data_IF_922278006915
#
_entry.id   IF_922278006915
#
_cell.length_a   1.000
_cell.length_b   1.000
_cell.length_c   1.000
_cell.angle_alpha   90.00
_cell.angle_beta   90.00
_cell.angle_gamma   90.00
#
_symmetry.space_group_name_H-M   'P 1'
#
loop_
_entity.id
_entity.type
_entity.pdbx_description
1 polymer ?
#
# COMPACT_ATOMS: atom_id res chain seq x y z
N UNK A 1 13.61 -10.03 -9.39
CA UNK A 1 13.46 -9.33 -7.98
C UNK A 1 13.67 -9.96 -6.99
N UNK A 2 14.24 -9.35 -6.04
CA UNK A 2 14.49 -10.01 -4.57
C UNK A 2 14.01 -8.92 -3.93
N UNK A 3 13.16 -9.32 -2.62
CA UNK A 3 13.27 -8.24 -1.15
C UNK A 3 14.65 -8.75 -0.28
N UNK A 4 14.76 -7.80 -0.11
CA UNK A 4 16.11 -8.24 0.92
C UNK A 4 16.02 -7.85 2.25
N UNK A 5 16.91 -8.13 3.06
CA UNK A 5 16.43 -7.75 4.83
C UNK A 5 17.74 -8.23 5.22
N UNK A 6 17.71 -8.10 6.53
CA UNK A 6 19.15 -8.36 7.54
C UNK A 6 18.64 -9.63 8.43
N UNK A 7 19.84 -10.37 8.64
CA UNK A 7 19.97 -11.43 9.26
C UNK A 7 21.07 -11.90 10.03
N UNK A 8 20.78 -11.36 11.21
CA UNK A 8 21.89 -11.01 12.41
C UNK A 8 22.83 -9.39 11.44
N UNK A 9 24.25 -9.83 11.51
CA UNK A 9 24.91 -9.12 10.84
C UNK A 9 24.82 -9.39 9.09
N UNK A 10 24.38 -10.08 8.50
CA UNK A 10 24.21 -10.42 7.03
C UNK A 10 23.20 -9.93 6.45
N UNK A 11 23.50 -9.53 5.13
CA UNK A 11 22.15 -8.97 4.16
C UNK A 11 21.98 -10.04 3.39
N UNK A 12 20.93 -11.07 3.57
CA UNK A 12 20.07 -11.90 2.31
C UNK A 12 19.04 -11.96 2.14
N UNK A 13 18.69 -12.37 0.92
CA UNK A 13 17.55 -12.61 0.10
C UNK A 13 16.61 -12.83 1.15
N UNK A 14 15.00 -12.19 1.38
CA UNK A 14 14.01 -12.45 2.02
C UNK A 14 13.02 -13.10 1.13
N UNK A 15 12.84 -12.92 0.30
CA UNK A 15 11.69 -13.20 -0.80
C UNK A 15 12.27 -13.11 -2.03
N UNK A 16 12.05 -13.96 -3.04
CA UNK A 16 12.43 -13.89 -4.42
C UNK A 16 11.10 -14.01 -5.17
N UNK A 17 11.29 -13.33 -6.44
CA UNK A 17 10.02 -13.61 -7.15
C UNK A 17 10.42 -14.92 -7.99
N UNK A 18 9.51 -15.33 -8.54
CA UNK A 18 8.98 -16.79 -10.01
C UNK A 18 10.61 -16.82 -10.62
N UNK A 19 10.80 -15.52 -11.33
CA UNK A 19 11.94 -15.32 -12.09
C UNK A 19 13.10 -15.70 -12.00
N UNK A 20 12.99 -15.02 -10.32
CA UNK A 20 14.52 -15.66 -9.14
C UNK A 20 15.02 -16.63 -8.96
N UNK A 21 13.65 -16.66 -8.88
CA UNK A 21 13.01 -18.47 -8.17
C UNK A 21 14.18 -19.73 -9.43
N UNK A 22 13.75 -19.70 -9.96
CA UNK A 22 14.11 -20.08 -11.67
C UNK A 22 15.46 -19.84 -12.16
N UNK A 23 16.22 -18.93 -11.82
CA UNK A 23 17.54 -18.75 -11.57
C UNK A 23 18.25 -19.49 -10.60
N UNK A 24 17.88 -20.21 -9.59
CA UNK A 24 18.16 -20.74 -8.66
C UNK A 24 18.45 -19.69 -7.31
N UNK A 25 18.01 -18.86 -7.57
CA UNK A 25 18.10 -18.07 -6.11
C UNK A 25 16.84 -18.44 -4.62
N UNK A 26 17.10 -18.33 -4.15
CA UNK A 26 16.15 -18.73 -2.71
C UNK A 26 16.46 -17.80 -1.52
N UNK A 27 15.79 -17.64 -1.13
CA UNK A 27 15.34 -16.49 0.82
C UNK A 27 16.56 -17.78 0.92
N UNK A 28 17.30 -16.62 1.71
CA UNK A 28 18.39 -16.80 2.86
C UNK A 28 19.75 -17.20 1.75
N UNK A 29 19.54 -16.19 0.69
CA UNK A 29 21.16 -16.44 -0.58
C UNK A 29 21.52 -15.50 0.36
N UNK A 30 22.88 -14.66 0.41
CA UNK A 30 23.70 -13.26 0.81
C UNK A 30 23.54 -12.48 -0.63
N UNK A 31 23.15 -11.69 -0.34
CA UNK A 31 22.81 -10.50 -1.42
C UNK A 31 24.09 -10.29 -2.29
N UNK A 32 25.27 -10.23 -1.80
CA UNK A 32 26.64 -10.40 -2.24
C UNK A 32 27.38 -11.20 -3.40
N UNK A 33 26.65 -12.91 -3.03
CA UNK A 33 26.54 -14.07 -3.87
C UNK A 33 25.40 -14.09 -5.28
N UNK A 34 24.01 -13.39 -4.79
CA UNK A 34 22.91 -13.10 -5.50
C UNK A 34 23.62 -12.37 -6.93
N UNK A 35 23.98 -10.86 -6.05
CA UNK A 35 24.64 -9.72 -7.01
C UNK A 35 25.48 -10.54 -8.12
N UNK A 36 26.47 -11.12 -7.08
CA UNK A 36 27.68 -11.62 -8.11
C UNK A 36 27.32 -12.65 -9.58
N UNK A 37 26.15 -13.55 -9.11
CA UNK A 37 26.13 -14.01 -10.17
C UNK A 37 25.12 -13.64 -10.89
N UNK A 38 23.87 -12.58 -10.39
CA UNK A 38 23.13 -12.09 -11.62
C UNK A 38 22.90 -10.31 -11.60
N UNK A 39 23.96 -9.20 -11.49
CA UNK A 39 24.58 -7.64 -11.72
C UNK A 39 22.85 -7.39 -12.15
N UNK A 40 22.01 -7.73 -12.64
CA UNK A 40 20.91 -7.34 -13.06
C UNK A 40 19.71 -7.13 -12.13
N UNK A 41 19.88 -8.09 -11.31
CA UNK A 41 19.09 -8.41 -10.08
C UNK A 41 18.63 -7.39 -9.55
N UNK A 42 17.05 -6.62 -9.54
CA UNK A 42 16.35 -5.54 -8.98
C UNK A 42 16.00 -6.17 -7.33
N UNK A 43 16.68 -5.68 -6.61
CA UNK A 43 16.70 -5.42 -5.36
C UNK A 43 15.90 -3.96 -4.40
N UNK A 44 15.08 -4.76 -3.50
CA UNK A 44 14.48 -4.02 -2.92
C UNK A 44 14.57 -4.27 -1.37
N UNK A 45 14.68 -3.05 -0.62
CA UNK A 45 14.36 -3.33 1.06
C UNK A 45 13.30 -4.45 1.60
N UNK A 46 13.24 -5.35 2.04
CA UNK A 46 11.61 -5.49 2.53
C UNK A 46 11.08 -4.82 3.67
N UNK A 47 9.75 -4.72 3.61
CA UNK A 47 8.99 -4.08 5.22
C UNK A 47 8.38 -5.55 5.61
N UNK A 48 8.95 -6.03 6.14
CA UNK A 48 8.26 -7.11 7.22
C UNK A 48 6.91 -6.75 8.20
N UNK A 49 6.98 -5.25 8.45
CA UNK A 49 6.27 -4.63 9.59
C UNK A 49 4.92 -4.15 8.63
N UNK A 50 5.05 -3.68 7.78
CA UNK A 50 4.25 -3.94 6.25
C UNK A 50 3.26 -5.02 6.34
N UNK A 51 4.25 -6.07 5.77
CA UNK A 51 3.70 -7.15 5.25
C UNK A 51 2.83 -7.75 6.78
N UNK A 52 3.19 -7.61 7.29
CA UNK A 52 2.50 -8.43 8.73
C UNK A 52 1.06 -7.45 9.18
N UNK A 53 1.36 -6.47 8.96
CA UNK A 53 0.01 -5.09 9.26
C UNK A 53 -0.89 -5.44 7.90
N UNK A 54 -0.43 -6.15 6.49
CA UNK A 54 -1.45 -6.10 5.53
C UNK A 54 -1.78 -8.00 5.89
N UNK A 55 -1.18 -8.62 6.17
CA UNK A 55 -1.45 -9.47 6.82
C UNK A 55 -2.79 -9.79 7.30
N UNK A 56 -2.99 -9.03 8.66
CA UNK A 56 -3.49 -8.61 10.05
C UNK A 56 -5.22 -8.16 9.10
N UNK A 57 -4.30 -7.19 8.33
CA UNK A 57 -5.91 -6.53 7.60
C UNK A 57 -6.68 -7.54 6.52
N UNK A 58 -6.23 -8.50 6.18
CA UNK A 58 -6.62 -9.50 5.35
C UNK A 58 -7.34 -10.57 6.32
N UNK A 59 -6.92 -11.12 7.42
CA UNK A 59 -7.15 -12.20 8.12
C UNK A 59 -8.83 -11.38 8.69
N UNK A 60 -8.73 -9.67 9.40
CA UNK A 60 -10.28 -8.59 9.43
C UNK A 60 -11.09 -9.23 8.25
N UNK A 61 -10.65 -9.08 7.02
CA UNK A 61 -11.12 -9.32 5.88
C UNK A 61 -12.37 -10.53 5.67
N UNK A 62 -11.48 -11.42 5.75
CA UNK A 62 -11.92 -12.72 6.07
C UNK A 62 -12.73 -13.07 7.18
N UNK A 63 -12.39 -12.57 8.15
CA UNK A 63 -13.38 -12.75 9.46
C UNK A 63 -14.55 -11.89 9.20
N UNK A 64 -15.09 -11.52 8.49
CA UNK A 64 -16.24 -10.41 8.23
C UNK A 64 -16.85 -11.18 7.33
N UNK A 65 -16.32 -12.13 6.45
CA UNK A 65 -16.90 -12.62 4.77
C UNK A 65 -16.78 -14.36 4.67
N UNK A 66 -16.31 -14.89 5.23
CA UNK A 66 -15.89 -15.92 5.39
C UNK A 66 -16.36 -16.72 7.01
N UNK A 67 -15.67 -16.79 7.52
CA UNK A 67 -16.06 -17.50 8.92
C UNK A 67 -15.39 -16.54 10.22
N UNK A 68 -16.38 -16.38 11.46
CA UNK A 68 -15.94 -15.55 12.47
C UNK A 68 -14.46 -15.63 13.16
N UNK A 69 -13.61 -17.02 13.30
CA UNK A 69 -12.62 -17.57 13.59
C UNK A 69 -11.83 -17.60 12.72
N UNK A 70 -11.08 -16.37 12.23
CA UNK A 70 -9.55 -16.29 11.03
C UNK A 70 -8.98 -16.19 12.16
N UNK A 71 -7.27 -16.18 11.95
CA UNK A 71 -5.84 -16.00 12.44
C UNK A 71 -4.89 -15.60 11.51
N UNK A 72 -3.78 -14.86 11.91
CA UNK A 72 -2.66 -14.96 11.25
C UNK A 72 -1.72 -15.96 11.28
N UNK A 73 -1.32 -16.49 10.35
CA UNK A 73 -0.35 -17.65 10.25
C UNK A 73 0.65 -17.07 9.67
N UNK A 74 1.70 -16.20 10.55
CA UNK A 74 3.22 -15.55 9.67
C UNK A 74 3.50 -16.90 9.15
N UNK A 75 4.62 -16.04 8.25
CA UNK A 75 4.75 -14.81 7.81
C UNK A 75 3.74 -14.76 6.61
N UNK A 76 3.03 -15.54 5.71
CA UNK A 76 2.44 -15.01 4.63
C UNK A 76 0.96 -16.04 4.73
N UNK A 77 0.45 -16.32 5.75
CA UNK A 77 -0.84 -17.13 5.51
C UNK A 77 -1.99 -16.59 6.65
N UNK A 78 -2.66 -17.52 6.29
CA UNK A 78 -4.13 -16.92 7.01
C UNK A 78 -4.40 -18.57 7.72
N UNK A 79 -5.28 -18.59 8.67
CA UNK A 79 -5.75 -19.79 9.39
C UNK A 79 -7.05 -19.68 9.41
N UNK A 80 -8.57 -20.42 9.34
CA UNK A 80 -9.80 -20.33 9.24
C UNK A 80 -10.47 -21.41 10.11
N UNK A 81 -11.12 -21.07 10.85
CA UNK A 81 -11.93 -22.02 11.36
C UNK A 81 -13.10 -22.40 10.42
N UNK A 82 -13.47 -22.69 9.33
CA UNK A 82 -14.88 -22.65 8.90
C UNK A 82 -15.56 -23.55 8.62
N UNK A 83 -15.98 -24.63 10.18
CA UNK A 83 -16.76 -25.38 10.38
C UNK A 83 -18.25 -24.72 10.41
N UNK A 84 -18.97 -25.16 9.61
CA UNK A 84 -20.33 -24.94 9.29
C UNK A 84 -20.74 -23.55 8.33
N UNK A 85 -19.42 -22.45 7.75
CA UNK A 85 -19.10 -21.53 6.92
C UNK A 85 -19.41 -22.21 5.15
N UNK A 86 -18.83 -23.01 4.87
CA UNK A 86 -18.91 -24.19 4.06
C UNK A 86 -20.46 -24.15 3.38
N UNK A 87 -21.72 -24.24 3.89
CA UNK A 87 -22.83 -24.90 3.41
C UNK A 87 -23.10 -22.93 2.93
N UNK A 88 -22.70 -22.19 3.38
CA UNK A 88 -23.14 -20.42 2.73
C UNK A 88 -22.49 -20.33 1.69
N UNK A 89 -21.70 -21.24 1.05
CA UNK A 89 -20.75 -21.04 -0.12
C UNK A 89 -21.08 -22.30 -1.21
N UNK A 90 -21.66 -22.86 -0.83
CA UNK A 90 -22.21 -24.36 -1.34
C UNK A 90 -21.28 -25.39 -1.21
N UNK A 91 -20.40 -25.24 0.03
CA UNK A 91 -19.41 -26.40 0.05
C UNK A 91 -18.04 -26.24 0.08
N UNK A 92 -17.31 -26.77 0.88
CA UNK A 92 -15.78 -26.75 1.53
C UNK A 92 -14.88 -26.05 -0.65
N UNK A 93 -15.23 -27.10 -1.53
CA UNK A 93 -14.30 -26.80 -2.55
C UNK A 93 -14.81 -25.44 -3.50
N UNK A 94 -16.10 -25.06 -3.41
CA UNK A 94 -16.75 -23.69 -4.16
C UNK A 94 -16.19 -22.49 -3.17
N UNK A 95 -16.03 -22.60 -1.59
CA UNK A 95 -15.65 -21.59 -0.82
C UNK A 95 -13.83 -21.29 -1.07
N UNK A 96 -13.60 -22.62 -1.68
CA UNK A 96 -11.68 -22.26 -1.62
C UNK A 96 -11.54 -21.56 -2.93
N UNK A 97 -12.25 -21.96 -3.88
CA UNK A 97 -12.38 -21.64 -5.31
C UNK A 97 -12.60 -20.04 -5.22
N UNK A 98 -13.77 -19.92 -4.41
CA UNK A 98 -14.19 -18.13 -4.48
C UNK A 98 -12.65 -17.25 -3.56
N UNK A 99 -12.47 -17.97 -2.30
CA UNK A 99 -11.65 -17.21 -1.32
C UNK A 99 -10.02 -17.05 -2.64
N UNK A 100 -9.87 -17.76 -3.57
CA UNK A 100 -8.63 -18.00 -4.65
C UNK A 100 -8.76 -17.03 -5.41
N UNK A 101 -10.21 -17.08 -6.11
CA UNK A 101 -10.39 -16.03 -6.97
C UNK A 101 -10.53 -14.55 -6.74
N UNK A 102 -10.82 -14.43 -5.24
CA UNK A 102 -11.30 -13.09 -4.93
C UNK A 102 -9.27 -12.44 -4.55
N UNK A 103 -8.76 -13.29 -4.04
CA UNK A 103 -7.45 -12.92 -3.76
C UNK A 103 -6.54 -12.46 -5.09
N UNK A 104 -6.81 -13.52 -6.11
CA UNK A 104 -6.44 -13.20 -7.41
C UNK A 104 -6.94 -11.59 -8.40
N UNK A 105 -7.91 -11.59 -7.91
CA UNK A 105 -8.44 -10.01 -8.32
C UNK A 105 -8.03 -8.86 -7.69
N UNK A 106 -7.53 -9.20 -5.71
CA UNK A 106 -6.74 -8.09 -5.82
C UNK A 106 -5.09 -7.87 -5.75
N UNK A 107 -5.00 -8.88 -6.45
CA UNK A 107 -3.28 -9.11 -7.21
C UNK A 107 -2.82 -9.73 -6.37
N UNK A 108 -3.05 -11.03 -5.31
CA UNK A 108 -2.64 -11.89 -4.77
C UNK A 108 -2.50 -13.38 -5.49
N UNK A 109 -1.15 -13.86 -5.40
CA UNK A 109 -1.65 -15.41 -5.45
C UNK A 109 -1.64 -16.33 -4.23
N UNK A 110 -2.75 -17.02 -4.19
CA UNK A 110 -3.43 -17.60 -3.27
C UNK A 110 -2.90 -19.16 -3.42
N UNK A 111 -2.88 -19.98 -2.32
CA UNK A 111 -2.93 -21.43 -1.78
C UNK A 111 -4.35 -21.67 -1.04
N UNK A 112 -4.93 -22.65 -1.08
CA UNK A 112 -5.74 -22.48 -0.07
C UNK A 112 -6.49 -24.28 -0.08
N UNK A 113 -6.59 -24.65 1.16
CA UNK A 113 -6.40 -26.48 1.83
C UNK A 113 -7.60 -26.47 3.06
N UNK A 114 -8.29 -27.25 2.96
CA UNK A 114 -9.30 -27.72 3.90
C UNK A 114 -8.97 -28.96 4.47
N UNK A 115 -8.85 -29.02 5.70
CA UNK A 115 -8.50 -30.19 6.48
C UNK A 115 -8.97 -30.78 7.72
N UNK A 116 -8.72 -31.36 8.00
CA UNK A 116 -9.68 -31.56 9.70
C UNK A 116 -9.11 -30.94 10.85
N UNK A 117 -7.33 -30.71 10.93
CA UNK A 117 -6.90 -29.88 11.28
C UNK A 117 -6.18 -28.58 11.01
N UNK A 118 -5.78 -27.75 11.83
CA UNK A 118 -4.61 -26.54 11.48
C UNK A 118 -3.69 -27.11 11.02
N UNK A 119 -2.59 -27.88 11.55
CA UNK A 119 -1.54 -28.44 11.23
C UNK A 119 -1.87 -29.00 10.27
N UNK A 120 -2.52 -29.86 9.56
CA UNK A 120 -2.58 -30.56 8.37
C UNK A 120 -3.07 -30.02 7.43
N UNK A 121 -3.63 -28.82 7.31
CA UNK A 121 -3.99 -27.44 6.25
C UNK A 121 -2.92 -26.75 6.24
N UNK A 122 -2.07 -26.47 6.79
CA UNK A 122 -1.01 -25.57 7.14
C UNK A 122 0.56 -26.35 6.69
N UNK A 123 0.38 -27.72 6.87
CA UNK A 123 1.64 -28.20 6.28
C UNK A 123 1.03 -28.37 4.64
N UNK A 124 -0.08 -29.08 3.88
CA UNK A 124 -0.30 -29.15 2.85
C UNK A 124 -0.15 -28.20 2.24
N UNK A 125 -0.71 -27.39 3.19
CA UNK A 125 -1.13 -25.65 1.74
C UNK A 125 0.64 -25.45 1.29
N UNK A 126 1.45 -25.50 2.35
CA UNK A 126 2.96 -24.57 2.17
C UNK A 126 3.62 -25.61 1.09
N UNK A 127 3.59 -27.07 1.54
CA UNK A 127 4.48 -27.91 1.33
C UNK A 127 3.91 -28.97 0.19
N UNK A 128 2.20 -29.44 -0.10
CA UNK A 128 1.33 -30.03 -0.97
C UNK A 128 1.79 -29.17 -2.39
N UNK A 129 1.36 -29.93 -3.22
CA UNK A 129 1.53 -29.65 -4.78
C UNK A 129 0.70 -29.51 -5.73
N UNK A 130 -0.53 -28.98 -4.87
CA UNK A 130 -2.03 -28.78 -5.43
C UNK A 130 -2.46 -27.16 -4.99
N UNK A 131 -2.79 -26.10 -4.99
CA UNK A 131 -2.99 -24.79 -5.17
C UNK A 131 -4.13 -24.78 -4.19
N UNK A 132 -5.25 -25.54 -4.28
CA UNK A 132 -6.75 -25.93 -4.01
C UNK A 132 -7.40 -27.23 -3.58
N UNK A 133 -7.17 -27.13 -2.61
CA UNK A 133 -7.03 -29.08 -2.08
C UNK A 133 -8.14 -29.13 -0.85
N UNK A 134 -9.68 -29.97 -0.74
CA UNK A 134 -9.90 -30.32 0.57
C UNK A 134 -9.42 -31.59 0.78
N UNK A 135 -9.19 -31.72 2.34
CA UNK A 135 -8.75 -33.43 2.92
C UNK A 135 -9.83 -34.00 3.01
N UNK A 136 -10.39 -35.25 2.44
CA UNK A 136 -11.72 -35.31 2.78
C UNK A 136 -11.16 -36.42 4.65
N UNK A 137 -12.03 -36.21 5.36
CA UNK A 137 -12.25 -36.42 7.12
C UNK A 137 -11.49 -37.95 6.99
N UNK A 138 -9.92 -38.00 7.55
CA UNK A 138 -9.78 -39.49 7.98
C UNK A 138 -8.34 -39.57 7.23
N UNK A 139 -8.57 -39.08 5.64
CA UNK A 139 -7.22 -38.76 4.85
C UNK A 139 -6.06 -38.01 5.36
N UNK A 140 -6.34 -37.15 6.20
CA UNK A 140 -4.95 -36.73 6.86
C UNK A 140 -3.51 -37.16 6.88
N UNK A 141 -3.31 -38.26 7.59
CA UNK A 141 -2.02 -39.32 7.97
C UNK A 141 -1.78 -39.50 6.46
N UNK A 142 -2.47 -39.97 5.74
CA UNK A 142 -1.91 -40.26 4.16
C UNK A 142 -1.39 -39.46 3.72
N UNK A 143 -2.16 -38.00 4.12
CA UNK A 143 -1.17 -36.84 2.87
C UNK A 143 -0.06 -36.50 3.67
N UNK A 144 -0.29 -36.10 4.89
CA UNK A 144 0.86 -35.80 5.85
C UNK A 144 1.95 -36.64 5.62
N UNK A 145 2.37 -37.99 5.47
CA UNK A 145 3.36 -38.72 5.44
C UNK A 145 4.31 -38.58 4.71
N UNK A 146 4.27 -38.06 3.11
CA UNK A 146 5.42 -37.53 2.51
C UNK A 146 5.72 -36.40 2.79
N UNK A 147 5.24 -35.41 3.47
CA UNK A 147 5.69 -33.86 3.57
C UNK A 147 6.76 -33.99 4.60
N UNK A 148 7.21 -32.87 4.37
CA UNK A 148 8.60 -32.76 4.86
C UNK A 148 8.84 -32.23 6.52
N UNK A 149 9.67 -33.05 7.51
CA UNK A 149 9.41 -31.90 8.79
C UNK A 149 9.40 -30.78 9.21
N UNK A 150 9.58 -29.74 8.64
CA UNK A 150 9.51 -28.11 8.13
C UNK A 150 8.56 -27.89 8.40
N UNK A 151 7.10 -29.12 7.33
CA UNK A 151 5.87 -28.25 7.56
C UNK A 151 5.09 -28.65 8.95
N UNK A 152 5.63 -29.05 10.01
CA UNK A 152 5.15 -29.11 11.47
C UNK A 152 5.55 -27.98 12.16
N UNK A 153 5.98 -26.85 12.04
CA UNK A 153 6.69 -25.68 12.27
C UNK A 153 7.06 -25.94 13.47
N UNK A 154 8.27 -26.96 13.10
CA UNK A 154 9.43 -26.77 14.18
C UNK A 154 10.26 -25.85 14.19
N UNK A 155 11.54 -25.38 15.17
CA UNK A 155 12.23 -24.81 15.17
C UNK A 155 13.22 -24.91 14.53
N UNK A 156 14.26 -24.30 13.72
CA UNK A 156 15.15 -25.00 12.87
C UNK A 156 16.08 -25.12 13.67
N UNK A 157 16.78 -25.77 14.82
CA UNK A 157 17.66 -26.83 15.40
C UNK A 157 17.08 -28.04 15.81
N UNK A 158 15.34 -28.00 15.85
CA UNK A 158 15.00 -29.23 15.83
C UNK A 158 14.70 -29.99 14.36
N UNK A 159 14.83 -28.93 13.61
CA UNK A 159 15.01 -29.84 12.10
C UNK A 159 16.24 -29.99 11.83
N UNK A 160 17.09 -29.41 12.25
CA UNK A 160 18.46 -29.85 11.97
C UNK A 160 19.42 -31.45 12.87
N UNK A 161 18.45 -31.49 13.79
CA UNK A 161 18.93 -32.57 14.65
C UNK A 161 18.06 -33.11 14.25
N UNK A 162 17.06 -33.43 13.60
CA UNK A 162 16.28 -34.38 12.75
C UNK A 162 17.07 -35.15 11.68
N UNK A 163 17.30 -34.07 11.13
CA UNK A 163 17.80 -34.19 9.63
C UNK A 163 19.63 -35.21 10.31
N UNK A 164 19.51 -34.99 11.18
CA UNK A 164 20.96 -35.67 11.27
C UNK A 164 21.12 -36.98 11.71
N UNK A 165 19.93 -37.17 12.29
CA UNK A 165 19.36 -38.38 12.57
C UNK A 165 19.06 -39.37 10.96
N UNK A 166 18.49 -39.00 9.97
CA UNK A 166 18.16 -38.96 8.50
C UNK A 166 16.55 -38.74 8.59
N UNK A 167 16.04 -38.27 9.68
CA UNK A 167 14.12 -38.15 9.48
C UNK A 167 14.08 -36.70 9.11
N UNK A 168 13.88 -37.01 7.64
CA UNK A 168 13.21 -35.88 6.75
C UNK A 168 11.79 -35.79 6.65
N UNK A 169 11.11 -36.82 6.88
CA UNK A 169 9.64 -36.72 6.83
C UNK A 169 8.94 -37.23 7.83
N UNK A 170 7.48 -36.82 8.00
CA UNK A 170 6.60 -36.91 9.03
C UNK A 170 6.04 -38.57 8.93
N UNK A 171 5.98 -39.03 7.84
CA UNK A 171 5.72 -40.23 8.13
C UNK A 171 6.80 -40.99 8.74
N UNK A 172 8.41 -40.99 8.43
CA UNK A 172 9.28 -41.80 9.65
C UNK A 172 9.04 -41.62 10.85
N UNK A 173 9.19 -39.83 10.97
CA UNK A 173 8.62 -39.16 12.20
C UNK A 173 7.44 -39.85 13.16
N UNK A 174 6.73 -39.97 12.89
CA UNK A 174 5.04 -40.24 13.28
C UNK A 174 5.80 -42.16 14.07
N UNK A 175 6.64 -42.64 12.80
CA UNK A 175 6.61 -43.85 13.01
C UNK A 175 8.01 -44.16 14.94
N UNK A 176 8.36 -43.10 14.95
CA UNK A 176 9.66 -43.22 16.06
C UNK A 176 8.89 -43.42 16.83
N UNK A 177 9.39 -43.88 18.26
CA UNK A 177 9.42 -44.10 19.67
C UNK A 177 9.27 -42.99 20.10
N UNK A 178 8.07 -42.74 20.82
CA UNK A 178 7.88 -41.23 21.60
C UNK A 178 8.96 -40.64 22.51
N UNK A 179 8.94 -41.67 23.58
CA UNK A 179 10.12 -41.43 24.83
C UNK A 179 11.21 -41.20 24.30
N UNK A 180 12.08 -41.44 23.39
CA UNK A 180 13.07 -40.98 22.81
C UNK A 180 13.42 -39.99 22.28
N UNK A 181 12.26 -39.55 21.39
CA UNK A 181 12.01 -38.00 20.99
C UNK A 181 12.46 -37.31 21.79
N UNK A 182 11.25 -36.96 22.85
CA UNK A 182 10.81 -36.21 23.64
C UNK A 182 11.98 -36.15 24.75
N UNK A 183 13.17 -37.04 24.88
CA UNK A 183 13.77 -36.90 25.28
C UNK A 183 15.13 -35.90 25.08
N UNK A 184 15.28 -35.93 23.69
CA UNK A 184 16.54 -35.49 23.02
C UNK A 184 16.06 -34.12 22.54
N UNK A 185 14.93 -34.02 22.13
CA UNK A 185 14.44 -32.70 21.30
C UNK A 185 13.24 -32.14 22.42
N UNK A 186 12.54 -32.65 23.32
CA UNK A 186 11.66 -31.90 24.53
C UNK A 186 10.63 -32.32 23.93
N UNK A 187 9.19 -31.65 24.18
CA UNK A 187 7.61 -32.37 23.85
C UNK A 187 7.47 -31.63 23.01
N UNK A 188 7.84 -30.63 22.38
CA UNK A 188 7.33 -29.98 20.75
C UNK A 188 7.17 -30.94 19.73
N UNK A 189 8.15 -31.50 19.27
CA UNK A 189 8.21 -32.58 18.49
C UNK A 189 7.02 -33.47 18.68
N UNK A 190 6.79 -33.99 19.51
CA UNK A 190 5.30 -34.87 19.67
C UNK A 190 3.73 -34.29 19.61
N UNK A 191 4.23 -32.64 20.45
CA UNK A 191 2.80 -32.11 20.58
C UNK A 191 2.33 -31.69 18.84
N UNK A 192 3.78 -30.93 17.83
CA UNK A 192 3.35 -30.93 16.57
C UNK A 192 2.44 -31.92 16.00
N UNK A 193 3.33 -33.28 16.23
CA UNK A 193 2.73 -34.71 15.67
C UNK A 193 1.18 -34.55 15.70
N UNK A 194 1.40 -34.40 17.22
CA UNK A 194 -0.10 -34.45 17.56
C UNK A 194 -1.50 -33.72 17.50
N UNK A 195 -0.89 -32.40 17.38
CA UNK A 195 -1.86 -31.23 16.82
C UNK A 195 -1.90 -31.62 15.03
N UNK A 196 -1.19 -32.23 14.07
CA UNK A 196 -1.05 -32.47 13.17
C UNK A 196 -2.42 -33.55 12.62
N UNK A 197 -1.71 -34.71 13.52
CA UNK A 197 -2.59 -36.00 13.32
C UNK A 197 -4.33 -35.54 14.03
N UNK A 198 -4.27 -34.29 14.46
CA UNK A 198 -5.88 -34.33 15.33
C UNK A 198 -6.20 -34.99 16.75
N UNK A 199 -4.91 -35.65 17.47
CA UNK A 199 -5.12 -35.84 18.43
C UNK A 199 -5.16 -35.14 19.52
N UNK A 200 -4.55 -34.18 19.57
CA UNK A 200 -4.88 -32.43 20.59
C UNK A 200 -4.93 -31.26 19.88
N UNK A 201 -6.17 -31.28 20.34
CA UNK A 201 -6.61 -29.90 19.68
C UNK A 201 -5.70 -28.06 19.41
N UNK A 202 -5.39 -27.77 18.39
CA UNK A 202 -4.57 -26.62 18.49
C UNK A 202 -5.77 -25.61 18.36
N UNK A 203 -6.26 -24.73 19.27
CA UNK A 203 -6.90 -23.27 19.52
C UNK A 203 -6.14 -22.29 18.86
N UNK A 204 -7.04 -21.67 17.86
CA UNK A 204 -6.77 -20.47 16.64
C UNK A 204 -7.52 -19.40 17.62
N UNK A 205 -6.39 -18.78 18.03
CA UNK A 205 -6.84 -16.83 18.49
C UNK A 205 -7.18 -15.86 17.43
N UNK A 206 -8.48 -16.10 17.16
CA UNK A 206 -9.02 -15.17 15.99
C UNK A 206 -8.30 -13.71 16.05
N UNK A 207 -8.11 -13.07 15.07
CA UNK A 207 -8.08 -11.53 15.17
C UNK A 207 -9.18 -10.89 15.75
N UNK A 208 -8.77 -9.71 16.32
CA UNK A 208 -9.96 -8.74 17.12
C UNK A 208 -9.82 -7.95 15.78
N UNK A 209 -11.04 -7.12 15.92
CA UNK A 209 -10.70 -5.68 15.26
C UNK A 209 -10.75 -4.73 16.36
N UNK A 210 -9.97 -4.09 16.06
CA UNK A 210 -9.99 -2.59 17.00
C UNK A 210 -11.04 -1.49 16.84
N UNK A 211 -12.25 -2.03 18.07
CA UNK A 211 -13.32 -1.18 17.81
C UNK A 211 -12.82 -0.03 18.15
N UNK A 212 -13.58 0.84 16.32
CA UNK A 212 -13.01 2.27 16.59
C UNK A 212 -13.76 2.91 17.90
N UNK A 213 -13.14 4.00 18.59
CA UNK A 213 -13.88 5.42 19.06
C UNK A 213 -14.83 5.56 18.59
N UNK A 214 -16.46 5.34 19.51
CA UNK A 214 -17.46 5.78 19.64
C UNK A 214 -18.15 6.33 19.94
N UNK A 215 -19.76 7.02 19.40
CA UNK A 215 -19.86 8.00 20.67
C UNK A 215 -21.77 7.82 20.18
N UNK A 216 -22.88 7.60 20.76
CA UNK A 216 -24.12 7.65 20.45
C UNK A 216 -25.32 8.38 21.33
N UNK A 217 -25.76 8.94 20.60
CA UNK A 217 -27.10 9.41 21.31
C UNK A 217 -28.56 8.63 20.43
N UNK A 218 -29.38 8.43 21.51
CA UNK A 218 -30.59 8.09 21.23
C UNK A 218 -31.63 9.53 21.71
N UNK A 219 -32.63 9.05 20.46
CA UNK A 219 -33.45 10.60 20.96
C UNK A 219 -34.89 9.85 21.76
N UNK A 220 -35.84 10.56 22.29
CA UNK A 220 -37.14 10.30 22.38
C UNK A 220 -38.21 10.70 21.42
N UNK A 221 -38.14 11.34 21.36
CA UNK A 221 -38.75 11.93 20.38
C UNK A 221 -37.61 12.09 18.69
N UNK A 222 -37.97 12.05 17.57
CA UNK A 222 -37.43 12.18 16.51
C UNK A 222 -37.01 13.59 16.19
N UNK A 223 -35.60 13.87 15.91
CA UNK A 223 -35.23 15.34 15.19
C UNK A 223 -34.81 15.19 14.13
N UNK A 224 -35.50 16.76 13.61
CA UNK A 224 -35.10 17.02 12.03
C UNK A 224 -34.73 18.42 11.69
N UNK A 225 -34.46 19.42 12.91
CA UNK A 225 -33.98 20.48 12.15
C UNK A 225 -32.24 20.81 12.50
N UNK A 226 -31.93 21.48 11.50
CA UNK A 226 -30.21 21.21 11.28
C UNK A 226 -29.78 22.02 12.67
N UNK A 227 -30.37 23.19 13.33
CA UNK A 227 -29.99 23.73 14.74
C UNK A 227 -29.75 22.70 15.57
N UNK A 228 -30.60 21.82 16.03
CA UNK A 228 -30.69 20.72 16.73
C UNK A 228 -29.71 20.14 16.35
N UNK A 229 -29.45 19.02 15.20
CA UNK A 229 -28.30 18.27 14.66
C UNK A 229 -27.10 18.93 15.17
N UNK A 230 -26.66 20.09 14.82
CA UNK A 230 -25.49 20.81 15.32
C UNK A 230 -25.24 20.55 16.52
N UNK A 231 -26.69 20.66 17.24
CA UNK A 231 -26.27 20.94 18.78
C UNK A 231 -25.88 19.41 19.38
N UNK A 232 -26.08 18.33 19.06
CA UNK A 232 -25.87 17.41 18.69
C UNK A 232 -24.32 17.21 18.49
N UNK A 233 -24.02 17.30 17.88
CA UNK A 233 -22.38 17.31 17.42
C UNK A 233 -21.59 17.76 18.44
N UNK A 234 -21.67 18.79 18.58
CA UNK A 234 -21.28 19.79 19.62
C UNK A 234 -21.03 19.03 21.02
N UNK A 235 -22.04 18.24 21.17
CA UNK A 235 -22.11 17.34 22.35
C UNK A 235 -21.35 15.73 22.15
N UNK A 236 -21.48 15.78 20.96
CA UNK A 236 -20.64 14.06 20.57
C UNK A 236 -19.27 14.53 20.44
N UNK A 237 -18.69 15.53 19.75
CA UNK A 237 -17.18 15.47 18.92
C UNK A 237 -16.71 15.46 20.58
N UNK A 238 -16.70 16.11 21.50
CA UNK A 238 -16.06 16.03 22.66
C UNK A 238 -15.74 15.31 23.47
N UNK A 239 -17.34 14.32 23.49
CA UNK A 239 -17.05 12.48 23.59
C UNK A 239 -16.30 11.93 22.93
N UNK A 240 -16.26 11.81 21.85
CA UNK A 240 -15.04 11.19 21.12
C UNK A 240 -13.97 11.64 21.21
N UNK A 241 -13.32 12.64 21.64
CA UNK A 241 -12.12 13.30 21.59
C UNK A 241 -11.67 12.68 23.02
N UNK A 242 -11.98 12.96 24.17
CA UNK A 242 -12.41 12.13 25.04
C UNK A 242 -11.23 10.65 25.22
N UNK A 243 -13.20 9.80 24.39
CA UNK A 243 -12.13 8.25 23.88
C UNK A 243 -10.86 8.36 23.25
N UNK A 244 -10.74 9.45 22.22
CA UNK A 244 -9.32 9.21 21.38
C UNK A 244 -8.30 9.34 22.26
N UNK A 245 -8.57 10.69 23.34
CA UNK A 245 -7.54 11.04 24.21
C UNK A 245 -6.97 9.62 25.23
N UNK A 246 -7.50 9.27 25.90
CA UNK A 246 -7.43 7.62 26.22
C UNK A 246 -6.64 6.77 25.63
N UNK A 247 -6.62 6.93 24.25
CA UNK A 247 -6.30 5.86 23.13
C UNK A 247 -4.80 6.45 22.78
N UNK A 248 -4.30 7.51 23.07
CA UNK A 248 -3.28 8.48 22.52
C UNK A 248 -3.51 8.51 21.36
N UNK A 249 -4.71 8.82 20.51
CA UNK A 249 -4.81 8.91 19.11
C UNK A 249 -5.61 10.41 18.56
N UNK A 250 -5.28 10.60 17.22
CA UNK A 250 -6.24 11.58 16.75
C UNK A 250 -7.08 10.91 15.48
N UNK A 251 -8.13 11.48 15.69
CA UNK A 251 -8.99 11.53 14.44
C UNK A 251 -8.16 11.60 12.46
N UNK A 252 -8.52 10.70 11.48
CA UNK A 252 -8.22 10.96 10.45
C UNK A 252 -9.82 10.98 9.36
N UNK A 253 -10.20 9.47 10.08
CA UNK A 253 -11.76 9.94 9.33
C UNK A 253 -12.82 9.90 10.20
N UNK A 254 -13.75 10.91 10.16
CA UNK A 254 -14.80 10.64 10.79
C UNK A 254 -16.40 10.57 10.15
N UNK A 255 -16.69 9.74 10.86
CA UNK A 255 -18.44 9.01 9.98
C UNK A 255 -19.49 9.41 11.12
N UNK A 256 -20.36 10.57 10.75
CA UNK A 256 -21.16 10.69 11.83
C UNK A 256 -22.88 9.68 10.70
N UNK A 257 -23.10 8.52 11.44
CA UNK A 257 -24.21 7.96 10.85
C UNK A 257 -25.76 8.89 12.05
N UNK A 258 -26.34 8.52 11.02
CA UNK A 258 -27.79 9.43 11.29
C UNK A 258 -29.11 8.45 11.04
N UNK A 259 -29.46 7.67 11.73
CA UNK A 259 -30.91 6.58 11.70
C UNK A 259 -31.67 7.28 12.10
N UNK A 260 -32.64 7.15 10.74
CA UNK A 260 -33.93 7.76 10.42
C UNK A 260 -34.92 6.86 11.31
N UNK A 261 -36.17 7.34 11.42
CA UNK A 261 -37.43 6.41 11.98
C UNK A 261 -37.85 5.19 10.98
N UNK A 262 -37.50 5.19 9.21
CA UNK A 262 -38.24 4.20 8.39
C UNK A 262 -36.65 3.80 8.14
N UNK A 263 -35.38 3.40 8.95
CA UNK A 263 -34.89 2.58 8.94
C UNK A 263 -33.64 2.77 8.20
N UNK A 264 -33.63 3.94 7.50
CA UNK A 264 -32.79 4.36 6.61
C UNK A 264 -31.86 5.18 7.21
N UNK A 265 -30.65 5.36 7.16
CA UNK A 265 -29.50 5.78 7.61
C UNK A 265 -28.62 6.46 6.71
N UNK A 266 -28.66 7.81 6.74
CA UNK A 266 -27.69 9.15 6.30
C UNK A 266 -26.48 9.36 7.16
N UNK A 267 -25.83 9.29 6.29
CA UNK A 267 -24.30 9.62 6.81
C UNK A 267 -23.27 11.12 6.57
N UNK A 268 -22.79 11.54 7.49
CA UNK A 268 -22.26 12.65 7.18
C UNK A 268 -19.97 12.03 6.78
N UNK A 269 -19.72 12.15 6.20
CA UNK A 269 -18.28 11.47 6.59
C UNK A 269 -17.22 12.90 6.25
N UNK A 270 -16.53 13.15 7.42
CA UNK A 270 -15.30 14.11 6.98
C UNK A 270 -13.83 12.92 7.14
N UNK A 271 -12.81 13.80 6.47
CA UNK A 271 -11.80 13.52 6.19
C UNK A 271 -10.64 14.90 7.26
N UNK A 272 -9.93 14.20 7.61
CA UNK A 272 -8.15 15.29 7.92
C UNK A 272 -7.26 14.71 7.29
N UNK A 273 -6.28 16.21 7.05
CA UNK A 273 -5.10 15.43 6.37
C UNK A 273 -3.67 15.29 7.33
N UNK A 274 -4.12 15.63 8.74
CA UNK A 274 -3.64 14.75 9.90
C UNK A 274 -4.27 14.77 11.04
N UNK A 275 -4.20 13.28 11.94
CA UNK A 275 -4.61 12.98 12.80
C UNK A 275 -4.76 14.14 13.66
N UNK A 276 -6.29 14.80 13.99
CA UNK A 276 -6.65 15.63 14.49
C UNK A 276 -7.70 15.20 15.89
N UNK A 277 -7.15 15.82 17.23
CA UNK A 277 -8.31 15.74 18.33
C UNK A 277 -8.77 17.64 18.91
N UNK A 278 -9.10 18.09 18.01
CA UNK A 278 -9.59 19.22 18.38
C UNK A 278 -11.33 19.47 17.81
N UNK A 279 -11.91 19.45 19.15
CA UNK A 279 -13.12 20.14 19.29
C UNK A 279 -13.99 21.08 18.52
N UNK A 280 -13.73 22.08 18.25
CA UNK A 280 -14.08 23.34 17.49
C UNK A 280 -13.68 22.98 16.52
N UNK A 281 -12.88 22.37 15.76
CA UNK A 281 -12.28 22.11 14.73
C UNK A 281 -13.08 21.34 13.74
N UNK A 282 -13.49 19.62 14.86
CA UNK A 282 -14.23 18.61 14.12
C UNK A 282 -15.49 18.63 14.03
N UNK A 283 -16.34 19.90 15.11
CA UNK A 283 -17.30 20.10 15.08
C UNK A 283 -18.02 21.32 13.64
N UNK A 284 -17.16 21.67 13.87
CA UNK A 284 -17.31 23.01 11.94
C UNK A 284 -17.25 22.21 10.74
N UNK A 285 -16.39 21.07 10.92
CA UNK A 285 -16.34 20.49 9.63
C UNK A 285 -17.69 19.29 9.32
N UNK A 286 -18.01 18.98 10.37
CA UNK A 286 -19.44 18.46 10.22
C UNK A 286 -20.26 18.76 10.48
N UNK A 287 -20.61 20.16 10.97
CA UNK A 287 -22.08 20.79 10.95
C UNK A 287 -22.40 21.64 9.24
N UNK A 288 -20.88 22.13 8.39
CA UNK A 288 -20.27 22.32 7.10
C UNK A 288 -21.48 21.17 6.43
N UNK A 289 -21.89 20.28 6.32
CA UNK A 289 -22.69 19.12 5.89
C UNK A 289 -23.91 18.87 6.14
N UNK A 290 -24.20 19.53 7.15
CA UNK A 290 -25.39 18.75 7.72
C UNK A 290 -26.75 19.16 6.42
N UNK A 291 -26.54 20.45 5.84
CA UNK A 291 -27.22 20.36 4.52
C UNK A 291 -27.58 19.44 3.68
N UNK A 292 -26.38 18.50 3.49
CA UNK A 292 -26.47 17.51 2.62
C UNK A 292 -26.92 16.24 2.78
N UNK A 293 -27.93 16.24 4.06
CA UNK A 293 -28.56 15.39 3.99
C UNK A 293 -29.89 15.66 4.48
N UNK A 294 -30.90 14.62 4.29
CA UNK A 294 -32.10 14.99 4.53
C UNK A 294 -32.90 14.21 5.48
N UNK A 295 -33.24 14.52 6.57
CA UNK A 295 -33.70 14.04 7.83
C UNK A 295 -34.87 13.45 8.20
N UNK A 296 -35.82 13.68 6.55
CA UNK A 296 -37.11 13.10 6.35
C UNK A 296 -38.10 13.11 7.82
N UNK A 297 -38.51 11.94 8.60
CA UNK A 297 -39.33 11.78 9.01
C UNK A 297 -39.16 11.87 10.37
N UNK A 298 -37.41 12.24 10.20
CA UNK A 298 -36.69 12.50 11.82
C UNK A 298 -35.38 11.21 11.89
N UNK A 299 -34.82 11.80 12.83
CA UNK A 299 -33.46 10.68 13.45
C UNK A 299 -33.92 10.68 14.68
N UNK A 300 -33.60 9.21 15.22
CA UNK A 300 -33.94 8.79 16.11
C UNK A 300 -32.75 8.15 17.01
N UNK A 301 -31.56 8.32 16.31
CA UNK A 301 -30.13 7.58 16.58
C UNK A 301 -29.07 8.81 16.05
N UNK A 302 -27.98 9.12 16.67
CA UNK A 302 -27.10 9.96 16.01
C UNK A 302 -25.71 8.66 16.45
N UNK A 303 -25.19 8.38 15.98
CA UNK A 303 -23.40 7.65 16.09
C UNK A 303 -22.58 8.34 15.43
N UNK A 304 -21.74 8.81 16.43
CA UNK A 304 -20.41 9.44 15.59
C UNK A 304 -18.91 8.48 15.96
N UNK A 305 -18.52 8.44 14.70
CA UNK A 305 -17.65 7.20 14.64
C UNK A 305 -15.78 7.61 14.41
N UNK A 306 -14.93 7.19 14.73
CA UNK A 306 -13.86 7.53 14.91
C UNK A 306 -13.41 6.50 13.41
N UNK A 307 -13.77 6.31 12.43
CA UNK A 307 -13.21 5.27 11.34
C UNK A 307 -12.03 4.79 10.77
N UNK A 308 -11.34 6.23 11.31
CA UNK A 308 -10.17 5.88 10.89
C UNK A 308 -9.01 6.83 11.84
N UNK A 309 -8.68 6.54 13.04
CA UNK A 309 -7.52 7.11 14.15
C UNK A 309 -5.85 6.65 14.03
N UNK A 310 -5.28 7.71 14.09
CA UNK A 310 -3.75 6.98 14.28
C UNK A 310 -3.75 7.90 15.31
N UNK A 311 -2.24 7.60 15.84
CA UNK A 311 -1.19 7.68 16.71
C UNK A 311 -1.53 9.42 16.64
N UNK A 312 -1.21 10.14 18.01
CA UNK A 312 -0.98 11.56 17.83
C UNK A 312 -0.17 11.90 18.64
N UNK A 313 1.09 11.77 18.28
CA UNK A 313 1.85 12.57 19.50
C UNK A 313 1.76 14.11 19.96
N UNK A 314 2.00 13.80 21.34
CA UNK A 314 1.61 15.30 22.14
C UNK A 314 2.59 16.34 21.74
N UNK A 315 2.34 17.53 20.27
CA UNK A 315 3.60 18.23 20.09
C UNK A 315 3.28 19.32 21.40
N UNK A 316 4.34 19.98 21.95
CA UNK A 316 4.57 20.96 22.80
C UNK A 316 4.43 22.34 21.99
N UNK A 317 3.71 22.94 22.13
CA UNK A 317 2.96 24.08 20.82
C UNK A 317 4.07 24.92 21.39
N UNK A 318 4.86 25.38 22.25
CA UNK A 318 5.92 26.45 22.93
C UNK A 318 7.13 26.11 23.86
N UNK A 319 8.14 25.73 23.02
CA UNK A 319 9.16 25.38 23.42
C UNK A 319 10.45 26.37 23.98
N UNK A 320 9.86 27.72 23.01
CA UNK A 320 10.64 29.18 23.17
C UNK A 320 9.76 29.78 22.53
N UNK A 321 9.95 31.10 23.59
CA UNK A 321 9.32 32.76 23.46
C UNK A 321 9.61 33.32 22.40
N UNK A 322 10.70 32.92 21.77
CA UNK A 322 10.70 33.29 20.69
C UNK A 322 10.91 33.37 18.90
N UNK A 323 10.37 31.58 18.89
CA UNK A 323 10.56 30.96 17.69
C UNK A 323 8.89 31.84 17.25
N UNK A 324 8.82 32.17 16.08
CA UNK A 324 7.98 32.46 15.19
C UNK A 324 7.09 31.46 14.85
N UNK A 325 5.73 31.22 14.83
CA UNK A 325 4.95 30.41 14.98
C UNK A 325 4.48 30.05 13.72
N UNK A 326 4.86 28.82 13.09
CA UNK A 326 4.83 28.61 11.85
C UNK A 326 3.04 28.44 11.69
N UNK A 327 2.67 28.96 10.65
CA UNK A 327 1.03 28.95 10.52
C UNK A 327 0.78 27.85 9.80
N UNK A 328 -0.16 27.55 10.72
CA UNK A 328 -0.85 26.08 11.01
C UNK A 328 -1.82 26.13 9.54
N UNK A 329 -1.18 25.62 8.53
CA UNK A 329 -2.06 25.16 7.14
C UNK A 329 -2.81 24.57 7.43
N UNK A 330 -3.09 23.15 8.09
CA UNK A 330 -4.33 22.04 8.04
C UNK A 330 -5.67 22.35 8.22
N UNK A 331 -5.33 23.63 8.79
CA UNK A 331 -7.10 23.59 8.93
C UNK A 331 -7.58 24.00 7.94
N UNK A 332 -7.31 24.81 7.14
CA UNK A 332 -7.52 25.17 5.90
C UNK A 332 -7.32 24.30 4.62
N UNK A 333 -6.67 23.05 4.29
CA UNK A 333 -6.12 22.09 4.22
C UNK A 333 -7.86 21.20 3.97
N UNK A 334 -7.85 20.57 5.22
CA UNK A 334 -9.27 20.34 5.67
C UNK A 334 -10.46 20.36 4.98
N UNK A 335 -10.80 21.98 5.39
CA UNK A 335 -11.47 22.81 4.96
C UNK A 335 -11.77 22.72 3.04
N UNK A 336 -10.96 23.06 2.51
CA UNK A 336 -10.91 23.06 0.73
C UNK A 336 -11.40 21.40 0.29
N UNK A 337 -10.70 20.27 1.45
CA UNK A 337 -10.68 19.06 0.99
C UNK A 337 -11.85 18.42 1.01
N UNK A 338 -12.75 18.99 2.39
CA UNK A 338 -14.33 18.50 2.59
C UNK A 338 -14.82 18.80 1.78
N UNK A 339 -14.76 20.11 1.05
CA UNK A 339 -15.21 20.98 -0.24
C UNK A 339 -15.52 20.42 -1.80
N UNK A 340 -14.04 20.34 -1.93
CA UNK A 340 -13.40 20.13 -3.24
C UNK A 340 -13.05 18.62 -3.86
N UNK A 341 -12.52 17.61 -2.52
CA UNK A 341 -12.30 16.13 -2.35
C UNK A 341 -10.85 16.33 -2.44
N UNK A 342 -10.06 15.35 -1.77
CA UNK A 342 -8.97 15.13 -0.95
C UNK A 342 -7.85 14.81 -2.50
N UNK A 343 -8.33 14.73 -3.46
CA UNK A 343 -7.27 14.41 -4.85
C UNK A 343 -7.19 15.71 -5.52
N UNK A 344 -8.26 16.96 -5.01
CA UNK A 344 -8.07 17.82 -5.53
C UNK A 344 -6.97 19.36 -5.31
N UNK A 345 -6.84 18.28 -3.73
CA UNK A 345 -5.45 19.17 -3.13
C UNK A 345 -3.94 18.43 -3.32
N UNK A 346 -2.75 18.87 -3.71
CA UNK A 346 -1.86 18.45 -3.88
C UNK A 346 -0.80 19.74 -3.86
N UNK A 347 0.28 19.15 -3.42
CA UNK A 347 1.55 20.14 -4.12
C UNK A 347 2.22 19.54 -4.91
N UNK A 348 3.67 19.44 -5.80
CA UNK A 348 4.64 19.02 -6.39
C UNK A 348 5.80 18.69 -5.53
N UNK A 349 5.82 17.96 -5.72
CA UNK A 349 7.50 17.42 -5.02
C UNK A 349 8.59 17.02 -6.53
N UNK A 350 9.62 17.34 -5.97
CA UNK A 350 10.34 16.81 -6.79
C UNK A 350 11.06 15.52 -7.11
N UNK A 351 11.35 15.05 -7.99
CA UNK A 351 11.69 13.24 -8.43
C UNK A 351 12.96 13.09 -9.26
N UNK A 352 14.08 12.80 -9.06
CA UNK A 352 15.14 12.52 -9.68
C UNK A 352 15.23 11.93 -11.09
N UNK A 353 14.54 13.08 -11.89
CA UNK A 353 14.36 12.07 -13.12
C UNK A 353 15.12 13.75 -14.41
N UNK A 354 15.82 13.18 -15.24
CA UNK A 354 16.18 14.34 -16.15
C UNK A 354 15.32 14.41 -17.41
N UNK A 355 14.28 13.59 -17.40
CA UNK A 355 12.98 13.90 -18.44
C UNK A 355 11.64 14.95 -17.57
N UNK A 356 11.85 16.11 -18.49
CA UNK A 356 11.10 17.25 -17.51
C UNK A 356 9.21 16.93 -17.30
N UNK A 357 8.46 15.69 -17.99
CA UNK A 357 7.45 15.46 -17.68
C UNK A 357 7.52 14.11 -16.47
N UNK A 358 8.80 14.24 -15.88
CA UNK A 358 9.18 13.17 -14.75
C UNK A 358 9.89 13.56 -13.60
N UNK A 359 10.19 14.61 -13.94
CA UNK A 359 11.01 15.13 -12.80
C UNK A 359 10.23 15.77 -11.47
N UNK A 360 9.29 15.49 -11.38
CA UNK A 360 7.94 16.00 -10.26
C UNK A 360 7.13 15.42 -10.20
N UNK A 361 6.12 14.49 -9.08
CA UNK A 361 5.35 14.33 -9.04
C UNK A 361 4.31 14.74 -8.10
N UNK A 362 2.82 14.44 -8.03
CA UNK A 362 1.92 15.43 -7.11
C UNK A 362 1.90 14.29 -5.97
N UNK A 363 1.86 15.41 -4.50
CA UNK A 363 2.05 14.44 -3.60
C UNK A 363 0.80 14.85 -2.29
N UNK A 364 0.15 14.66 -1.56
CA UNK A 364 -0.72 15.71 -0.41
C UNK A 364 -0.32 16.91 -0.04
N UNK A 365 -1.14 17.54 -0.02
CA UNK A 365 -0.84 19.10 0.57
C UNK A 365 0.28 18.69 1.64
N UNK A 366 -0.47 18.05 2.78
CA UNK A 366 0.73 17.95 4.02
C UNK A 366 1.64 16.61 4.03
N UNK A 367 1.66 15.91 2.87
CA UNK A 367 2.65 15.17 2.56
C UNK A 367 4.34 15.64 3.53
N UNK A 368 5.17 14.86 4.23
CA UNK A 368 6.28 14.80 4.33
C UNK A 368 7.42 15.61 3.57
N UNK A 369 7.69 16.73 4.03
CA UNK A 369 9.13 17.59 2.91
C UNK A 369 10.11 16.29 2.64
N UNK A 370 9.82 15.42 1.91
CA UNK A 370 11.18 14.75 1.39
C UNK A 370 12.57 15.87 0.82
N UNK A 371 13.24 15.95 1.58
CA UNK A 371 14.75 17.00 1.43
C UNK A 371 15.72 16.72 0.34
N UNK A 372 14.27 16.51 -1.28
CA UNK A 372 14.84 16.42 -2.70
C UNK A 372 15.23 17.90 -2.85
N UNK A 373 16.45 18.07 -2.67
CA UNK A 373 16.37 19.49 -3.61
C UNK A 373 15.88 19.81 -5.14
N UNK A 374 15.44 20.91 -5.72
CA UNK A 374 14.83 20.95 -6.86
C UNK A 374 16.22 21.51 -7.86
N UNK A 375 16.01 20.98 -9.22
CA UNK A 375 17.59 21.14 -9.65
C UNK A 375 17.55 22.32 -10.17
N UNK A 376 18.88 23.13 -9.32
CA UNK A 376 18.64 24.77 -10.07
C UNK A 376 19.34 25.03 -10.82
N UNK A 377 20.11 24.09 -11.97
CA UNK A 377 20.93 24.58 -12.58
C UNK A 377 20.38 24.58 -14.18
N UNK A 378 19.21 24.26 -13.80
CA UNK A 378 18.63 24.78 -15.76
C UNK A 378 16.91 25.05 -14.86
N UNK A 379 16.64 26.70 -15.26
CA UNK A 379 15.08 26.78 -15.38
C UNK A 379 14.15 26.18 -16.03
N UNK A 380 13.20 25.46 -15.41
CA UNK A 380 12.17 24.75 -16.07
C UNK A 380 11.11 25.97 -16.60
N UNK A 381 10.32 25.68 -17.31
CA UNK A 381 9.30 26.45 -17.65
C UNK A 381 7.95 26.36 -16.90
N UNK A 382 7.69 27.82 -16.41
CA UNK A 382 6.17 28.17 -15.63
C UNK A 382 5.41 27.15 -15.61
N UNK A 383 5.06 26.84 -17.41
CA UNK A 383 3.93 25.81 -17.86
C UNK A 383 4.43 24.90 -18.95
N UNK A 384 4.83 23.59 -18.40
CA UNK A 384 5.22 22.66 -18.99
C UNK A 384 3.65 22.25 -19.34
N UNK A 385 3.57 21.44 -21.06
CA UNK A 385 2.70 20.79 -21.57
C UNK A 385 2.49 19.38 -21.65
N UNK A 386 1.02 19.26 -20.61
CA UNK A 386 1.11 17.31 -20.92
C UNK A 386 1.38 16.60 -22.06
N UNK A 387 1.72 16.84 -23.08
CA UNK A 387 1.83 16.21 -24.10
C UNK A 387 2.78 17.16 -25.07
N UNK A 388 4.14 17.08 -25.35
CA UNK A 388 4.71 17.92 -26.25
C UNK A 388 3.97 18.17 -27.77
N UNK A 389 4.10 19.59 -28.23
CA UNK A 389 3.01 19.54 -29.64
C UNK A 389 4.28 20.11 -30.34
N UNK A 390 4.03 19.15 -31.76
CA UNK A 390 5.30 19.05 -32.96
C UNK A 390 4.83 20.57 -33.45
N UNK A 391 6.20 20.64 -33.50
CA UNK A 391 6.51 22.22 -34.07
C UNK A 391 7.27 22.20 -35.66
N UNK A 392 6.90 22.95 -36.72
CA UNK A 392 8.04 23.15 -37.69
C UNK A 392 9.05 23.87 -37.57
N UNK A 393 10.49 23.67 -37.66
CA UNK A 393 11.34 24.06 -37.27
C UNK A 393 12.56 24.05 -38.06
N UNK A 394 13.20 25.30 -38.69
CA UNK A 394 14.71 24.95 -39.16
C UNK A 394 15.57 25.09 -38.42
N UNK A 395 16.71 24.13 -38.62
CA UNK A 395 17.59 24.27 -37.47
C UNK A 395 18.97 23.81 -38.26
N UNK A 396 20.10 24.27 -37.98
CA UNK A 396 21.67 23.35 -38.38
C UNK A 396 21.81 22.67 -37.61
N UNK A 397 22.19 21.37 -37.78
CA UNK A 397 22.54 19.90 -37.19
C UNK A 397 24.09 20.51 -37.10
N UNK A 398 24.71 19.72 -35.94
CA UNK A 398 23.67 18.63 -34.65
C UNK A 398 23.22 20.32 -33.49
N UNK A 399 23.83 20.73 -32.90
CA UNK A 399 23.85 21.61 -31.88
C UNK A 399 23.19 22.66 -32.01
N UNK A 400 22.47 23.32 -32.91
CA UNK A 400 22.45 24.62 -33.71
C UNK A 400 20.70 25.00 -33.21
N UNK A 401 20.32 26.26 -32.27
CA UNK A 401 18.88 26.39 -32.29
C UNK A 401 18.03 26.52 -33.71
N UNK A 402 17.29 26.94 -33.87
CA UNK A 402 15.73 26.80 -34.65
C UNK A 402 16.15 28.34 -35.22
N UNK A 403 16.36 29.11 -36.62
CA UNK A 403 16.44 30.20 -36.58
C UNK A 403 14.62 30.72 -36.90
N UNK A 404 14.05 29.89 -36.64
CA UNK A 404 12.23 30.26 -36.95
C UNK A 404 11.66 28.73 -36.55
N UNK A 405 10.29 29.19 -35.86
CA UNK A 405 9.95 27.74 -35.64
C UNK A 405 7.98 28.37 -35.83
N UNK A 406 7.05 27.25 -36.74
CA UNK A 406 5.64 27.57 -36.49
C UNK A 406 4.99 26.65 -36.02
N UNK A 407 4.46 27.63 -34.70
CA UNK A 407 3.44 26.32 -34.26
C UNK A 407 1.86 26.62 -34.02
N UNK A 408 1.07 26.22 -34.25
CA UNK A 408 -0.05 26.53 -34.35
C UNK A 408 -0.65 27.63 -35.39
N UNK A 409 0.37 26.85 -36.72
CA UNK A 409 0.41 27.86 -37.54
C UNK A 409 1.05 29.49 -37.69
N UNK A 410 1.53 29.64 -36.30
CA UNK A 410 2.11 31.38 -36.38
C UNK A 410 3.53 31.06 -36.50
N UNK A 411 4.35 31.53 -37.44
CA UNK A 411 5.20 31.67 -37.73
C UNK A 411 6.41 32.52 -36.55
N UNK A 412 7.01 32.18 -35.74
CA UNK A 412 7.82 33.04 -35.14
C UNK A 412 9.62 32.34 -35.02
N UNK A 413 10.11 33.98 -35.31
CA UNK A 413 11.57 34.28 -35.54
C UNK A 413 12.17 34.43 -33.94
N UNK A 414 13.49 33.46 -33.97
CA UNK A 414 13.63 33.07 -33.01
C UNK A 414 15.25 34.51 -32.81
N UNK A 415 14.92 35.39 -31.89
CA UNK A 415 16.06 36.16 -31.43
C UNK A 415 17.57 36.05 -30.77
N UNK A 416 16.82 34.82 -29.43
CA UNK A 416 18.10 34.43 -28.66
C UNK A 416 17.69 33.05 -28.32
N UNK A 417 18.81 32.13 -28.44
CA UNK A 417 18.63 30.82 -27.52
C UNK A 417 19.62 30.18 -27.25
N UNK A 418 19.48 29.43 -26.06
CA UNK A 418 20.37 28.37 -25.10
C UNK A 418 20.15 27.42 -25.18
N UNK A 419 21.31 26.31 -24.96
CA UNK A 419 21.36 24.97 -25.24
C UNK A 419 22.54 24.51 -26.22
N UNK A 420 21.98 23.34 -26.54
CA UNK A 420 21.30 22.40 -25.94
C UNK A 420 21.54 21.73 -24.69
N UNK A 421 20.37 21.53 -23.90
CA UNK A 421 20.42 20.70 -22.85
C UNK A 421 20.08 19.44 -23.01
N UNK A 422 20.84 18.08 -23.66
CA UNK A 422 20.75 17.01 -23.53
C UNK A 422 20.19 16.00 -22.41
N UNK A 423 18.53 15.61 -22.78
CA UNK A 423 18.45 15.02 -21.76
C UNK A 423 18.64 13.33 -22.70
N UNK A 424 18.34 12.33 -22.11
CA UNK A 424 18.46 11.14 -22.22
C UNK A 424 17.42 10.71 -22.00
N UNK A 425 16.86 9.08 -22.78
CA UNK A 425 16.31 8.54 -21.84
C UNK A 425 16.12 7.60 -20.68
N UNK A 426 15.18 6.96 -20.23
CA UNK A 426 15.60 6.10 -18.95
C UNK A 426 15.23 5.02 -19.15
N UNK A 427 16.46 4.73 -19.76
CA UNK A 427 16.82 3.28 -20.13
C UNK A 427 16.62 1.63 -19.04
N UNK A 428 16.57 2.40 -17.65
CA UNK A 428 15.91 1.58 -16.70
C UNK A 428 14.50 1.11 -16.46
N UNK A 429 14.26 1.61 -17.28
CA UNK A 429 12.19 1.92 -17.30
C UNK A 429 12.01 0.86 -18.21
N UNK A 430 12.16 1.15 -19.75
CA UNK A 430 12.27 0.70 -20.84
C UNK A 430 13.01 0.61 -21.90
N UNK A 431 13.66 -0.45 -22.47
CA UNK A 431 14.45 -0.63 -23.54
C UNK A 431 14.25 0.39 -24.74
N UNK A 432 12.67 0.63 -24.85
CA UNK A 432 12.93 1.54 -25.80
C UNK A 432 13.41 2.93 -25.99
N UNK A 433 13.89 2.84 -24.24
CA UNK A 433 14.18 4.49 -24.32
C UNK A 433 15.59 4.98 -24.09
N UNK A 434 16.03 3.44 -24.23
CA UNK A 434 17.78 3.09 -24.24
C UNK A 434 18.79 3.60 -25.08
N UNK A 435 18.41 4.79 -26.88
CA UNK A 435 19.22 5.37 -27.30
C UNK A 435 18.15 6.55 -27.69
N UNK A 436 17.05 6.93 -26.54
CA UNK A 436 16.10 7.92 -27.03
C UNK A 436 17.27 9.29 -26.33
N UNK A 437 17.10 10.51 -27.34
CA UNK A 437 17.99 11.86 -26.37
C UNK A 437 17.26 12.74 -26.91
N UNK A 438 16.62 13.71 -26.16
CA UNK A 438 16.12 14.85 -26.30
C UNK A 438 16.97 16.23 -26.00
N UNK A 439 17.30 17.22 -27.47
CA UNK A 439 17.92 18.14 -26.69
C UNK A 439 17.11 19.32 -26.62
N UNK A 440 17.24 19.73 -25.55
CA UNK A 440 15.84 20.90 -25.15
C UNK A 440 16.66 22.18 -26.08
N UNK A 441 16.24 23.47 -26.13
CA UNK A 441 16.54 24.73 -26.44
C UNK A 441 15.80 25.60 -25.35
N UNK A 442 16.12 26.37 -25.10
CA UNK A 442 15.29 27.50 -24.81
C UNK A 442 15.34 29.12 -25.69
N UNK A 443 14.71 29.37 -26.12
CA UNK A 443 14.19 30.33 -27.36
C UNK A 443 13.36 31.24 -26.93
N UNK A 444 14.25 32.63 -27.45
CA UNK A 444 13.38 34.15 -27.34
C UNK A 444 12.82 34.14 -28.47
N UNK A 445 11.57 34.50 -28.81
CA UNK A 445 11.03 35.15 -30.23
C UNK A 445 11.81 36.74 -30.27
N UNK A 446 11.20 37.36 -31.54
CA UNK A 446 11.12 38.78 -31.52
C UNK A 446 10.31 39.58 -30.86
N UNK A 447 9.13 39.23 -30.49
CA UNK A 447 8.13 39.41 -29.90
C UNK A 447 8.23 39.73 -27.95
N UNK A 448 9.69 38.86 -27.93
CA UNK A 448 10.11 38.35 -26.25
C UNK A 448 9.05 37.66 -25.41
N UNK A 449 8.44 36.68 -26.47
CA UNK A 449 7.96 35.20 -25.57
C UNK A 449 8.87 34.39 -25.75
N UNK A 450 9.06 33.43 -24.89
CA UNK A 450 9.89 32.70 -24.29
C UNK A 450 9.41 31.27 -24.16
N UNK A 451 10.01 30.17 -25.15
CA UNK A 451 9.64 29.05 -24.95
C UNK A 451 10.52 27.91 -24.71
N UNK A 452 9.77 26.62 -24.84
CA UNK A 452 11.19 25.52 -24.41
C UNK A 452 10.64 24.63 -25.72
N UNK A 453 11.79 24.33 -26.41
CA UNK A 453 11.69 23.36 -27.53
C UNK A 453 12.69 22.54 -27.27
N UNK A 454 12.28 20.99 -28.07
CA UNK A 454 13.35 19.77 -27.65
C UNK A 454 13.38 19.30 -29.24
N UNK A 455 14.52 18.85 -29.76
CA UNK A 455 14.74 18.14 -30.64
C UNK A 455 14.29 16.49 -30.04
N UNK A 456 14.12 15.84 -30.60
CA UNK A 456 13.65 14.30 -30.56
C UNK A 456 14.71 13.87 -31.43
N UNK A 457 16.46 13.53 -30.50
CA UNK A 457 17.22 13.13 -31.26
C UNK A 457 18.81 14.17 -31.35
N UNK A 458 19.96 13.38 -31.04
CA UNK A 458 20.96 14.03 -30.61
C UNK A 458 21.41 14.79 -31.86
N UNK A 459 21.11 14.52 -33.35
CA UNK A 459 21.47 15.51 -34.12
C UNK A 459 22.48 14.87 -34.73
N UNK A 460 23.35 13.78 -34.39
CA UNK A 460 23.95 12.87 -34.89
C UNK A 460 23.76 11.81 -35.30
N UNK A 461 23.01 10.84 -34.88
CA UNK A 461 22.64 9.44 -34.68
C UNK A 461 21.40 8.92 -35.19
N UNK A 462 20.96 8.31 -36.18
CA UNK A 462 19.74 8.38 -36.79
C UNK A 462 19.05 7.83 -35.38
N UNK A 463 19.50 6.79 -34.83
CA UNK A 463 18.93 5.83 -33.69
C UNK A 463 18.55 6.67 -32.49
N UNK A 464 18.76 7.70 -32.13
CA UNK A 464 18.40 8.49 -30.94
C UNK A 464 17.48 9.50 -30.86
N UNK A 465 16.33 9.11 -32.12
CA UNK A 465 14.98 9.77 -32.15
C UNK A 465 14.80 10.13 -33.77
N UNK A 466 13.41 10.79 -34.31
CA UNK A 466 12.97 10.94 -35.20
C UNK A 466 13.41 12.30 -35.58
N UNK A 467 14.22 13.41 -34.95
CA UNK A 467 14.78 14.28 -35.17
C UNK A 467 13.52 15.70 -35.54
N UNK A 468 12.20 15.23 -35.18
CA UNK A 468 11.30 16.23 -35.27
C UNK A 468 11.48 17.25 -33.74
N UNK A 469 11.03 18.47 -34.17
CA UNK A 469 10.81 19.63 -33.38
C UNK A 469 9.14 19.34 -32.17
N UNK A 470 9.44 19.59 -31.16
CA UNK A 470 8.26 19.89 -30.34
C UNK A 470 8.70 21.07 -29.05
N UNK A 471 7.79 21.56 -29.16
CA UNK A 471 7.41 22.80 -28.31
C UNK A 471 6.54 21.82 -26.91
N UNK A 472 7.48 22.04 -25.39
CA UNK A 472 7.50 21.14 -24.61
C UNK A 472 7.09 22.34 -23.22
N UNK A 473 7.06 23.75 -23.03
CA UNK A 473 6.79 24.45 -22.00
C UNK A 473 6.84 25.93 -22.86
N UNK A 474 6.64 26.64 -21.48
CA UNK A 474 6.71 28.42 -21.91
C UNK A 474 7.29 28.75 -20.79
N UNK A 475 7.67 30.09 -21.09
CA UNK A 475 8.66 30.68 -19.11
C UNK A 475 7.55 31.98 -18.85
N UNK A 476 6.62 32.26 -19.56
CA UNK A 476 5.49 32.84 -19.49
C UNK A 476 6.22 34.39 -19.33
#
# INVERSE_FOLDING_TARGET
MALVGREGRRRVLLSVDLAARKLGLRPGTPVAKAQALYPDLVLMDADPEGDRLGLEKLALWFQHRVAPIVAVDAPDGLVLDTTGADHLHGGELPMLKDMVHRMAGAGFRATAVVADTWGAAHAIARYGRVPIAVVPPGNTASVLADLPVEALRLPDPIIDGLATLGVSRIGPLAAMPRAPLALRFGPDVARRLDQAFGRIGEAIVPVRPVDPVEVSRNFAEPIGAAETIARYIGRLVPLLCQGLDERGQGVRRLDLLLHRVDSRTEAIRVATAMPVRDVKRLTRLLCEKIETIDPGFGIERMVLIASLAEPMDRRQTVSSLIAEEEADVSDLIDTLANRVGMQALYRFAPVESDLPERSFCRVPALAPEETKDWPEHWPRPTRLLARPEPVQAMAELPDQPPLFFIWRGVRRKVKCADGPERVFGEWWKNDAELTIARDYFRIEDTSGERFWLYRAGDGEHGETGSQGWFLHGIFG
#
